data_IF_891594495780
#
_entry.id   IF_891594495780
#
_cell.length_a   1.000
_cell.length_b   1.000
_cell.length_c   1.000
_cell.angle_alpha   90.00
_cell.angle_beta   90.00
_cell.angle_gamma   90.00
#
_symmetry.space_group_name_H-M   'P 1'
#
loop_
_entity.id
_entity.type
_entity.pdbx_description
1 polymer ?
#
# COMPACT_ATOMS: atom_id res chain seq x y z
N UNK A 1 -2.61 26.84 -33.54
CA UNK A 1 -2.06 25.32 -33.67
C UNK A 1 -0.91 25.21 -33.46
N UNK A 2 -0.16 24.18 -33.31
CA UNK A 2 1.07 24.08 -32.90
C UNK A 2 1.11 23.07 -31.61
N UNK A 3 1.12 21.85 -31.36
CA UNK A 3 1.17 20.87 -30.09
C UNK A 3 2.15 19.75 -30.25
N UNK A 4 2.95 19.60 -28.81
CA UNK A 4 3.78 18.33 -28.94
C UNK A 4 3.84 16.85 -29.32
N UNK A 5 3.19 16.85 -30.17
CA UNK A 5 3.01 15.99 -31.38
C UNK A 5 2.51 15.46 -33.13
N UNK A 6 4.33 15.33 -33.48
CA UNK A 6 4.07 15.36 -34.92
C UNK A 6 4.42 13.69 -35.29
N UNK A 7 3.72 12.63 -36.01
CA UNK A 7 3.86 11.60 -36.67
C UNK A 7 4.85 10.92 -37.33
N UNK A 8 5.12 9.26 -36.90
CA UNK A 8 5.40 8.44 -37.07
C UNK A 8 5.93 8.29 -38.59
N UNK A 9 7.24 7.30 -38.92
CA UNK A 9 7.56 6.56 -40.45
C UNK A 9 9.07 6.44 -39.91
N UNK A 10 9.91 5.33 -40.42
CA UNK A 10 9.71 4.05 -40.93
C UNK A 10 10.47 3.12 -40.00
N UNK A 11 10.29 1.37 -40.47
CA UNK A 11 10.83 0.27 -39.76
C UNK A 11 12.04 -0.09 -41.36
N UNK A 12 12.56 -1.35 -41.46
CA UNK A 12 13.35 -2.25 -40.23
C UNK A 12 14.89 -2.22 -40.47
N UNK A 13 15.55 -3.32 -39.27
CA UNK A 13 16.69 -3.53 -39.80
C UNK A 13 17.02 -4.64 -38.84
N UNK A 14 17.71 -5.95 -38.96
CA UNK A 14 17.61 -6.92 -38.39
C UNK A 14 19.03 -7.90 -38.11
N UNK A 15 19.36 -8.68 -37.47
CA UNK A 15 20.32 -9.17 -37.13
C UNK A 15 21.79 -8.87 -35.77
N UNK A 16 22.36 -10.11 -35.56
CA UNK A 16 22.04 -10.33 -33.68
C UNK A 16 23.15 -10.46 -32.88
N UNK A 17 22.80 -11.38 -31.86
CA UNK A 17 23.85 -11.59 -30.74
C UNK A 17 24.96 -12.17 -31.17
N UNK A 18 25.83 -12.17 -30.23
CA UNK A 18 26.58 -13.27 -29.69
C UNK A 18 26.86 -13.65 -28.57
N UNK A 19 26.80 -14.33 -27.85
CA UNK A 19 27.27 -14.89 -25.82
C UNK A 19 28.66 -14.83 -25.84
N UNK A 20 28.62 -14.18 -24.72
CA UNK A 20 29.73 -15.45 -23.56
C UNK A 20 30.00 -15.28 -22.24
N UNK A 21 29.49 -16.31 -21.41
CA UNK A 21 29.81 -16.00 -19.71
C UNK A 21 31.22 -16.02 -19.62
N UNK A 22 32.32 -16.06 -18.75
CA UNK A 22 32.69 -16.54 -18.03
C UNK A 22 32.24 -16.58 -16.53
N UNK A 23 33.22 -17.85 -15.76
CA UNK A 23 32.00 -18.14 -14.70
C UNK A 23 33.51 -16.67 -13.75
N UNK A 24 32.72 -16.61 -12.45
CA UNK A 24 33.58 -16.53 -11.40
C UNK A 24 34.03 -17.70 -10.57
N UNK A 25 35.07 -17.44 -9.99
CA UNK A 25 35.95 -18.57 -9.34
C UNK A 25 35.10 -18.99 -8.06
N UNK A 26 35.82 -20.23 -7.59
CA UNK A 26 35.72 -20.43 -5.81
C UNK A 26 36.38 -19.83 -5.27
N UNK A 27 35.68 -19.13 -4.60
CA UNK A 27 36.70 -18.52 -3.08
C UNK A 27 35.87 -19.05 -1.77
N UNK A 28 36.98 -19.68 -1.10
CA UNK A 28 36.72 -20.48 0.53
C UNK A 28 37.24 -19.79 1.49
N UNK A 29 36.58 -19.59 2.60
CA UNK A 29 37.07 -18.54 3.80
C UNK A 29 37.61 -17.35 4.08
N UNK A 30 36.38 -16.66 5.11
CA UNK A 30 36.95 -16.42 6.25
C UNK A 30 35.62 -16.08 7.27
N UNK A 31 35.54 -17.03 8.27
CA UNK A 31 35.03 -16.81 9.67
C UNK A 31 35.65 -15.63 10.43
N UNK A 32 35.27 -14.99 10.80
CA UNK A 32 35.02 -13.71 12.14
C UNK A 32 34.22 -13.25 12.83
N UNK A 33 34.68 -13.11 14.11
CA UNK A 33 33.74 -13.62 15.17
C UNK A 33 32.50 -12.31 15.39
N UNK A 34 31.60 -12.61 16.09
CA UNK A 34 30.83 -12.17 17.03
C UNK A 34 30.95 -11.68 18.39
N UNK A 35 31.56 -10.45 18.83
CA UNK A 35 31.57 -10.53 20.21
C UNK A 35 30.20 -9.96 21.05
N UNK A 36 29.46 -11.01 21.68
CA UNK A 36 28.48 -10.55 23.00
C UNK A 36 28.76 -9.54 23.89
N UNK A 37 27.54 -8.67 23.78
CA UNK A 37 28.23 -7.08 24.92
C UNK A 37 25.89 -7.71 25.72
N UNK A 38 26.02 -7.58 26.62
CA UNK A 38 25.28 -7.42 27.61
C UNK A 38 24.31 -6.58 27.73
N UNK A 39 22.97 -6.97 28.26
CA UNK A 39 21.71 -6.33 28.71
C UNK A 39 22.23 -5.05 29.91
N UNK A 40 21.52 -3.78 29.85
CA UNK A 40 21.51 -2.82 30.99
C UNK A 40 19.97 -2.18 30.64
N UNK A 41 19.12 -2.63 31.36
CA UNK A 41 17.71 -2.23 31.74
C UNK A 41 18.26 -0.87 33.01
N UNK A 42 17.96 0.78 33.12
CA UNK A 42 18.01 1.70 33.94
C UNK A 42 16.35 1.47 34.01
N UNK A 43 16.33 1.45 35.50
CA UNK A 43 14.85 1.41 36.00
C UNK A 43 14.76 3.00 37.06
N UNK A 44 13.84 4.01 36.40
CA UNK A 44 13.46 5.13 37.21
C UNK A 44 12.52 4.83 38.70
N UNK A 45 12.77 5.70 39.84
CA UNK A 45 12.55 5.71 40.46
C UNK A 45 11.23 6.56 40.84
N UNK A 46 10.25 6.34 41.68
CA UNK A 46 8.54 6.59 41.71
C UNK A 46 8.77 8.36 42.72
N UNK A 47 7.47 8.92 42.89
CA UNK A 47 7.36 10.47 43.04
C UNK A 47 6.87 9.90 44.32
N UNK A 48 7.36 11.17 45.24
CA UNK A 48 6.71 11.11 47.15
C UNK A 48 6.38 12.31 47.03
N UNK A 49 5.40 12.53 48.03
CA UNK A 49 4.87 14.06 48.00
C UNK A 49 5.21 14.44 49.08
N UNK A 50 4.67 15.51 49.34
CA UNK A 50 4.86 16.41 50.47
C UNK A 50 3.51 18.00 50.22
N UNK A 51 2.75 18.07 50.99
CA UNK A 51 1.95 18.90 51.23
C UNK A 51 2.91 20.20 52.14
N UNK A 52 1.96 21.54 51.41
CA UNK A 52 2.53 22.87 52.57
C UNK A 52 2.14 24.11 52.09
N UNK A 53 0.89 23.86 52.66
CA UNK A 53 0.10 24.80 52.82
C UNK A 53 0.61 26.13 53.79
N UNK A 54 0.31 27.16 53.57
CA UNK A 54 0.49 28.65 54.24
C UNK A 54 -0.44 29.55 54.15
N UNK A 55 -0.70 30.03 55.26
CA UNK A 55 -1.76 31.18 54.36
C UNK A 55 -0.91 32.88 54.50
N UNK A 56 -1.63 33.90 53.09
CA UNK A 56 -1.87 35.22 53.79
C UNK A 56 -2.18 35.85 55.05
N UNK A 57 -1.72 36.94 55.18
CA UNK A 57 -2.33 38.15 56.34
C UNK A 57 -1.46 39.22 55.30
N UNK A 58 -2.82 40.42 55.42
CA UNK A 58 -2.27 41.59 54.93
C UNK A 58 -2.25 42.51 56.26
N UNK A 59 -1.39 43.57 56.23
CA UNK A 59 -1.39 44.86 57.08
C UNK A 59 -0.13 45.79 57.12
N UNK A 60 -0.13 46.88 57.03
CA UNK A 60 -0.94 47.73 56.51
C UNK A 60 -0.08 49.13 56.38
N UNK A 61 -0.09 50.10 55.68
CA UNK A 61 0.07 51.88 55.96
C UNK A 61 1.40 51.84 55.27
N UNK A 62 1.87 52.82 54.88
CA UNK A 62 2.15 54.43 54.46
C UNK A 62 2.19 55.10 53.15
N UNK A 63 1.77 56.48 53.19
CA UNK A 63 1.91 57.11 51.69
C UNK A 63 2.65 57.89 51.59
N UNK A 64 2.82 58.51 50.66
CA UNK A 64 3.37 60.01 49.88
C UNK A 64 4.99 59.99 50.50
N UNK A 65 5.60 59.78 48.74
CA UNK A 65 6.07 61.51 48.07
C UNK A 65 5.77 61.08 46.67
N UNK A 66 5.35 61.95 45.49
CA UNK A 66 5.30 61.80 44.14
C UNK A 66 5.92 63.89 43.90
N UNK A 67 6.95 63.65 42.82
CA UNK A 67 6.53 63.76 41.33
C UNK A 67 6.97 63.07 40.32
N UNK A 68 6.51 62.93 39.49
CA UNK A 68 6.73 62.76 37.94
C UNK A 68 7.94 62.86 37.11
N UNK A 69 8.46 62.28 36.31
CA UNK A 69 8.68 62.54 35.14
C UNK A 69 8.21 61.80 34.00
N UNK A 70 7.52 61.54 32.84
CA UNK A 70 7.78 61.13 31.60
C UNK A 70 7.87 59.82 31.47
N UNK A 71 6.48 58.73 31.61
CA UNK A 71 7.45 57.05 31.27
C UNK A 71 6.94 57.09 29.65
N UNK A 72 7.39 56.90 28.51
CA UNK A 72 7.45 56.58 27.24
C UNK A 72 6.83 55.37 27.04
N UNK A 73 5.80 55.16 26.20
CA UNK A 73 5.16 54.03 26.01
C UNK A 73 5.93 52.80 25.62
N UNK A 74 6.57 51.94 26.57
CA UNK A 74 6.76 50.58 26.49
C UNK A 74 6.35 49.65 25.01
N UNK A 75 6.76 50.39 24.03
CA UNK A 75 6.15 49.19 22.53
C UNK A 75 7.15 48.06 22.69
N UNK A 76 7.04 46.97 23.13
CA UNK A 76 8.40 46.13 23.14
C UNK A 76 8.54 46.33 21.81
N UNK A 77 9.96 46.23 21.20
CA UNK A 77 10.20 45.71 20.43
C UNK A 77 10.56 44.45 20.26
N UNK A 78 9.32 43.71 19.71
CA UNK A 78 9.48 41.97 18.93
C UNK A 78 9.98 42.18 18.29
N UNK A 79 11.77 41.28 18.27
CA UNK A 79 12.22 41.21 17.27
C UNK A 79 11.36 40.09 16.34
N UNK A 80 11.37 40.87 14.91
CA UNK A 80 10.39 39.78 13.76
C UNK A 80 10.60 38.21 14.27
N UNK A 81 9.37 37.43 14.45
CA UNK A 81 9.58 35.80 14.84
C UNK A 81 10.68 35.98 13.11
N UNK A 82 11.36 34.92 14.17
CA UNK A 82 12.73 34.27 12.86
C UNK A 82 12.13 33.17 11.89
N UNK A 83 12.17 33.56 10.46
CA UNK A 83 11.33 33.19 9.51
C UNK A 83 11.11 31.87 9.50
N UNK A 84 11.89 30.81 9.86
CA UNK A 84 11.76 29.45 10.64
C UNK A 84 11.16 29.02 11.46
N UNK A 85 10.98 29.46 12.33
CA UNK A 85 9.74 29.70 13.22
C UNK A 85 8.37 29.95 12.96
N UNK A 86 8.52 30.88 12.36
CA UNK A 86 7.39 31.58 11.78
C UNK A 86 6.23 30.09 10.86
N UNK A 87 7.67 29.79 10.05
CA UNK A 87 7.10 28.53 9.09
C UNK A 87 6.58 27.49 9.59
N UNK A 88 7.31 27.07 11.14
CA UNK A 88 6.85 26.11 11.99
C UNK A 88 5.83 26.08 12.06
N UNK A 89 5.91 27.47 12.94
CA UNK A 89 4.39 27.89 13.52
C UNK A 89 3.04 27.62 12.65
N UNK A 90 3.16 27.94 11.51
CA UNK A 90 2.17 27.61 10.46
C UNK A 90 2.12 26.63 10.14
N UNK A 91 2.74 25.23 9.87
CA UNK A 91 2.90 23.98 9.92
C UNK A 91 2.03 23.08 10.96
N UNK A 92 2.39 23.57 12.36
CA UNK A 92 1.45 23.52 13.57
C UNK A 92 0.38 23.78 13.57
N UNK A 93 -0.26 25.06 12.97
CA UNK A 93 -1.78 25.52 12.66
C UNK A 93 -2.40 24.61 11.83
N UNK A 94 -1.52 24.35 11.07
CA UNK A 94 -2.17 23.51 9.92
C UNK A 94 -2.75 22.09 10.23
N UNK A 95 -1.55 21.37 10.76
CA UNK A 95 -1.58 20.34 11.26
C UNK A 95 -2.93 20.06 12.52
N UNK A 96 -2.81 21.05 13.36
CA UNK A 96 -3.87 21.42 14.42
C UNK A 96 -5.21 21.94 13.61
N UNK A 97 -5.52 22.28 12.56
CA UNK A 97 -6.78 22.51 11.79
C UNK A 97 -7.17 24.06 11.78
N UNK A 98 -6.17 24.50 12.26
CA UNK A 98 -6.43 26.04 12.67
C UNK A 98 -5.74 27.21 11.34
N UNK A 99 -6.52 26.85 10.06
CA UNK A 99 -5.98 26.92 8.28
C UNK A 99 -6.39 28.67 8.20
N UNK A 100 -6.79 29.06 8.84
CA UNK A 100 -7.39 30.76 8.90
C UNK A 100 -5.87 31.67 9.52
N UNK A 101 -5.58 31.20 10.26
CA UNK A 101 -4.26 31.36 11.16
C UNK A 101 -3.26 30.88 10.30
N UNK A 102 -3.07 29.87 9.83
CA UNK A 102 -1.79 29.21 8.56
C UNK A 102 -1.68 29.58 7.43
N UNK A 103 -2.99 30.66 6.72
CA UNK A 103 -3.08 31.23 5.41
C UNK A 103 -2.77 32.59 5.98
N UNK A 104 -2.90 33.18 6.97
CA UNK A 104 -2.27 34.70 7.60
C UNK A 104 -0.73 34.46 7.46
N UNK A 105 0.11 33.59 8.64
CA UNK A 105 1.07 33.57 8.40
C UNK A 105 1.96 33.26 7.33
N UNK A 106 1.29 32.29 6.09
CA UNK A 106 1.53 32.01 4.90
C UNK A 106 1.34 33.01 3.95
N UNK A 107 0.56 34.21 3.63
CA UNK A 107 0.35 35.31 3.01
C UNK A 107 1.57 36.46 3.99
N UNK A 108 1.72 36.54 4.98
CA UNK A 108 2.86 37.41 5.46
C UNK A 108 4.34 36.79 5.10
N UNK A 109 4.88 35.74 5.00
CA UNK A 109 5.99 35.10 4.78
C UNK A 109 6.24 35.13 3.66
N UNK A 110 5.37 34.74 2.56
CA UNK A 110 5.19 34.72 1.10
C UNK A 110 5.50 36.38 0.38
N UNK A 111 4.96 37.26 1.11
CA UNK A 111 5.20 38.91 0.85
C UNK A 111 6.13 38.88 1.44
N UNK A 112 7.46 38.50 2.09
CA UNK A 112 8.69 38.70 2.38
C UNK A 112 9.80 38.12 1.72
N UNK A 113 11.09 38.36 2.16
CA UNK A 113 12.33 37.92 1.50
C UNK A 113 12.60 36.43 1.94
N UNK A 114 11.81 36.30 3.29
CA UNK A 114 11.90 34.23 3.92
C UNK A 114 10.88 33.01 2.94
N UNK A 115 10.76 33.81 1.60
CA UNK A 115 10.02 32.44 1.11
C UNK A 115 10.60 31.17 1.03
N UNK A 116 12.01 30.77 1.00
CA UNK A 116 13.11 29.94 1.05
C UNK A 116 12.31 28.74 2.32
N UNK A 117 12.22 29.65 3.26
CA UNK A 117 11.37 29.08 4.36
C UNK A 117 10.22 28.12 4.05
N UNK A 118 9.24 28.47 3.43
CA UNK A 118 7.83 27.96 2.87
C UNK A 118 8.20 26.84 2.47
N UNK A 119 9.16 26.67 1.32
CA UNK A 119 9.47 25.88 0.15
C UNK A 119 10.01 24.56 1.03
N UNK A 120 10.47 24.77 2.28
CA UNK A 120 11.01 23.81 3.70
C UNK A 120 9.98 23.38 4.37
N UNK A 121 9.06 24.05 4.54
CA UNK A 121 7.58 23.59 4.87
C UNK A 121 7.09 22.89 4.41
N UNK A 122 6.75 23.23 3.10
CA UNK A 122 5.72 22.83 2.04
C UNK A 122 5.58 20.90 2.20
N UNK A 123 6.55 19.76 2.83
CA UNK A 123 6.58 18.27 2.45
C UNK A 123 5.61 18.47 4.49
N UNK A 124 5.27 19.50 4.82
CA UNK A 124 4.52 19.19 5.84
C UNK A 124 3.18 19.77 5.81
N UNK A 125 3.23 20.76 5.17
CA UNK A 125 2.01 21.72 5.07
C UNK A 125 0.95 21.24 3.92
N UNK A 126 1.80 20.84 2.43
CA UNK A 126 0.68 20.20 1.70
C UNK A 126 -0.31 19.01 2.02
N UNK A 127 0.79 18.39 2.98
CA UNK A 127 -0.70 16.53 3.23
C UNK A 127 -1.27 16.67 4.52
N UNK A 128 -1.15 18.05 5.56
CA UNK A 128 -1.96 18.85 6.24
C UNK A 128 -3.06 19.27 5.59
N UNK A 129 -2.96 20.09 4.19
CA UNK A 129 -4.25 20.91 4.09
C UNK A 129 -4.87 19.58 2.80
N UNK A 130 -4.21 18.78 2.26
CA UNK A 130 -5.13 17.48 1.71
C UNK A 130 -6.07 16.89 2.72
N UNK A 131 -5.16 16.42 3.76
CA UNK A 131 -5.84 15.82 4.91
C UNK A 131 -7.01 16.27 5.51
N UNK A 132 -6.99 17.54 5.21
CA UNK A 132 -8.33 18.54 6.04
C UNK A 132 -9.24 18.58 4.72
N UNK A 133 -9.27 18.58 3.70
CA UNK A 133 -9.72 18.55 2.73
C UNK A 133 -9.66 20.28 1.66
N UNK A 134 -8.63 20.27 1.85
CA UNK A 134 -8.42 22.05 1.65
C UNK A 134 -7.24 21.98 0.45
N UNK A 135 -7.97 21.17 -0.93
CA UNK A 135 -7.46 21.08 -2.49
C UNK A 135 -7.09 21.51 -2.92
N UNK A 136 -7.56 22.93 -2.94
CA UNK A 136 -7.35 23.64 -4.27
C UNK A 136 -6.28 24.85 -3.37
N UNK A 137 -6.12 25.02 -2.20
CA UNK A 137 -4.91 24.90 -1.55
C UNK A 137 -3.59 24.55 -1.62
N UNK A 138 -3.68 23.41 -1.92
CA UNK A 138 -2.74 22.24 -2.01
C UNK A 138 -1.63 22.93 -3.28
N UNK A 139 -2.63 23.09 -4.24
CA UNK A 139 -2.52 23.44 -5.34
C UNK A 139 -2.03 25.00 -5.52
N UNK A 140 -2.82 25.93 -5.22
CA UNK A 140 -2.01 27.09 -5.59
C UNK A 140 -0.80 27.21 -3.86
N UNK A 141 -0.61 26.35 -2.95
CA UNK A 141 0.39 26.40 -2.25
C UNK A 141 1.71 25.81 -3.53
N UNK A 142 1.64 25.00 -4.17
CA UNK A 142 2.50 24.36 -5.38
C UNK A 142 2.93 25.84 -6.40
N UNK A 143 1.65 26.68 -6.80
CA UNK A 143 2.07 27.38 -7.71
C UNK A 143 2.39 28.94 -7.43
N UNK A 144 2.19 28.96 -5.76
CA UNK A 144 2.81 30.60 -5.28
C UNK A 144 3.96 30.44 -5.37
N UNK A 145 4.70 29.05 -4.83
CA UNK A 145 6.32 28.93 -4.43
C UNK A 145 6.83 28.70 -5.86
N UNK A 146 6.17 27.37 -6.58
CA UNK A 146 7.14 27.98 -7.97
C UNK A 146 7.39 28.93 -8.65
N UNK A 147 6.03 29.98 -8.41
CA UNK A 147 6.34 31.32 -9.05
C UNK A 147 7.71 32.48 -8.45
N UNK A 148 7.73 31.75 -7.20
CA UNK A 148 8.56 32.98 -6.73
C UNK A 148 10.37 32.03 -6.61
N UNK A 149 10.36 30.64 -6.59
CA UNK A 149 11.45 29.69 -6.90
C UNK A 149 11.51 28.85 -7.70
N UNK A 150 11.48 28.95 -8.86
CA UNK A 150 11.30 27.81 -10.17
C UNK A 150 12.36 26.47 -9.58
N UNK A 151 13.15 26.58 -9.26
CA UNK A 151 13.93 25.33 -8.42
C UNK A 151 13.05 24.49 -7.36
N UNK A 152 12.47 24.99 -6.47
CA UNK A 152 11.45 24.47 -5.87
C UNK A 152 9.97 23.66 -6.23
N UNK A 153 9.90 24.08 -8.02
CA UNK A 153 9.28 23.72 -8.85
C UNK A 153 8.80 22.07 -8.78
N UNK A 154 10.28 21.40 -8.58
CA UNK A 154 10.89 20.23 -9.33
C UNK A 154 10.23 19.54 -7.65
N UNK A 155 9.77 19.59 -6.09
CA UNK A 155 9.68 19.29 -5.40
C UNK A 155 8.45 19.22 -5.29
N UNK A 156 7.82 20.05 -5.66
CA UNK A 156 6.71 21.07 -4.71
C UNK A 156 5.31 20.10 -5.79
N UNK A 157 5.58 20.32 -7.40
CA UNK A 157 4.45 19.69 -8.19
C UNK A 157 4.29 18.26 -7.63
N UNK A 158 5.14 17.46 -7.85
CA UNK A 158 5.02 15.74 -7.57
C UNK A 158 4.87 15.89 -6.37
N UNK A 159 5.06 16.98 -4.68
CA UNK A 159 4.40 16.41 -3.88
C UNK A 159 2.81 16.64 -3.97
N UNK A 160 2.48 18.17 -4.39
CA UNK A 160 1.06 18.24 -4.78
C UNK A 160 0.07 17.13 -5.23
N UNK A 161 0.87 16.26 -6.90
CA UNK A 161 0.23 15.22 -7.51
C UNK A 161 -0.14 13.92 -6.30
N UNK A 162 0.71 13.75 -5.60
CA UNK A 162 0.90 12.63 -4.54
C UNK A 162 0.04 13.23 -3.40
N UNK A 163 -0.52 14.68 -3.19
CA UNK A 163 -1.57 14.49 -2.22
C UNK A 163 -2.83 14.90 -2.36
N UNK A 164 -2.64 15.42 -3.61
CA UNK A 164 -4.46 15.49 -4.61
C UNK A 164 -4.63 14.06 -4.85
N UNK A 165 -4.40 13.07 -5.40
CA UNK A 165 -4.01 11.73 -5.90
C UNK A 165 -4.70 10.51 -4.50
N UNK A 166 -3.98 11.22 -3.63
CA UNK A 166 -4.30 10.36 -2.55
C UNK A 166 -5.48 10.74 -1.42
N UNK A 167 -6.36 11.91 -1.97
CA UNK A 167 -7.37 12.15 -1.56
C UNK A 167 -8.26 11.81 -2.14
N UNK A 168 -8.31 11.45 -3.75
CA UNK A 168 -9.01 11.14 -4.95
C UNK A 168 -9.33 12.43 -5.92
N UNK A 169 -8.69 13.75 -5.29
CA UNK A 169 -8.91 14.45 -6.86
C UNK A 169 -8.48 14.48 -7.85
N UNK A 170 -9.16 13.51 -8.82
CA UNK A 170 -7.78 13.12 -9.78
C UNK A 170 -7.97 14.86 -10.69
N UNK A 171 -9.16 15.77 -10.61
CA UNK A 171 -8.96 16.63 -11.68
C UNK A 171 -7.88 17.80 -11.18
N UNK A 172 -8.05 18.11 -9.79
CA UNK A 172 -6.56 19.02 -9.55
C UNK A 172 -5.41 18.12 -9.73
N UNK A 173 -5.45 17.14 -9.42
CA UNK A 173 -4.34 15.77 -9.50
C UNK A 173 -3.71 16.22 -10.67
N UNK A 174 -4.58 16.15 -12.09
CA UNK A 174 -4.08 16.45 -13.54
C UNK A 174 -3.69 17.77 -13.66
N UNK A 175 -4.45 18.68 -12.80
CA UNK A 175 -4.23 20.04 -13.57
C UNK A 175 -2.80 20.59 -13.07
N UNK A 176 -2.03 19.98 -11.66
CA UNK A 176 -0.84 20.03 -11.01
C UNK A 176 0.34 19.45 -12.25
N UNK A 177 -0.46 17.91 -12.75
CA UNK A 177 0.80 17.80 -13.88
C UNK A 177 0.87 18.40 -15.16
N UNK A 178 -0.21 19.42 -15.68
CA UNK A 178 -0.47 19.81 -16.58
C UNK A 178 0.77 21.05 -15.90
N UNK A 179 0.62 21.78 -15.07
CA UNK A 179 1.59 22.62 -14.82
C UNK A 179 2.69 22.29 -14.63
N UNK A 180 3.56 21.03 -13.78
CA UNK A 180 4.24 21.21 -14.31
C UNK A 180 5.00 20.73 -15.99
N UNK A 181 4.21 20.04 -16.13
CA UNK A 181 4.97 20.33 -17.94
C UNK A 181 4.85 21.31 -18.50
N UNK A 182 4.01 22.77 -18.23
CA UNK A 182 4.25 23.73 -18.54
C UNK A 182 4.68 24.75 -18.02
N UNK A 183 5.90 24.09 -16.89
CA UNK A 183 6.81 24.91 -16.53
C UNK A 183 8.28 23.79 -16.87
N UNK A 184 7.77 23.14 -18.18
CA UNK A 184 9.16 22.21 -18.70
C UNK A 184 9.60 21.37 -17.96
N UNK A 185 8.68 21.29 -16.40
CA UNK A 185 9.49 20.03 -15.77
C UNK A 185 8.48 18.57 -16.40
N UNK A 186 9.60 17.43 -16.56
CA UNK A 186 9.73 16.45 -17.24
C UNK A 186 9.19 15.50 -15.42
N UNK A 187 7.71 14.59 -16.04
CA UNK A 187 7.32 13.89 -14.58
C UNK A 187 8.53 12.93 -14.83
N UNK A 188 8.77 12.74 -13.52
CA UNK A 188 9.63 11.79 -13.10
C UNK A 188 8.99 9.91 -12.85
N UNK A 189 9.84 9.32 -12.36
CA UNK A 189 9.27 7.45 -12.30
C UNK A 189 8.36 7.97 -11.37
N UNK A 190 8.66 8.41 -9.78
CA UNK A 190 8.25 8.21 -8.59
C UNK A 190 6.02 8.81 -8.98
N UNK A 191 6.54 10.22 -9.95
CA UNK A 191 4.79 11.15 -10.02
C UNK A 191 4.26 10.34 -10.70
N UNK A 192 4.91 9.45 -11.77
CA UNK A 192 4.06 9.10 -12.97
C UNK A 192 3.20 7.76 -12.27
N UNK A 193 4.20 6.99 -11.73
CA UNK A 193 3.98 5.98 -10.64
C UNK A 193 2.60 6.10 -9.46
N UNK A 194 2.73 7.03 -8.95
CA UNK A 194 1.48 7.65 -8.05
C UNK A 194 0.36 8.45 -8.70
N UNK A 195 0.85 9.11 -9.80
CA UNK A 195 -0.74 9.07 -11.25
C UNK A 195 -1.33 7.74 -11.36
N UNK A 196 -0.46 6.89 -12.01
CA UNK A 196 -1.22 6.04 -11.88
C UNK A 196 -1.99 4.69 -11.15
N UNK A 197 -1.63 4.71 -9.72
CA UNK A 197 -2.19 4.18 -8.47
C UNK A 197 -3.25 5.02 -7.58
N UNK A 198 -3.20 6.45 -8.19
CA UNK A 198 -4.36 7.25 -8.11
C UNK A 198 -5.89 7.08 -9.01
N UNK A 199 -5.20 7.29 -10.10
CA UNK A 199 -6.61 6.92 -10.85
C UNK A 199 -6.92 4.89 -10.58
N UNK A 200 -6.16 4.05 -10.51
CA UNK A 200 -6.54 2.96 -10.54
C UNK A 200 -7.46 2.95 -9.09
N UNK A 201 -7.09 3.64 -7.88
CA UNK A 201 -7.85 3.80 -6.53
C UNK A 201 -8.78 4.46 -6.72
N UNK A 202 -9.44 5.16 -7.57
CA UNK A 202 -10.57 6.58 -7.20
C UNK A 202 -10.92 6.72 -8.64
N UNK A 203 -10.51 6.64 -9.56
CA UNK A 203 -10.63 6.75 -10.96
C UNK A 203 -11.70 5.15 -12.24
N UNK A 204 -12.42 5.65 -12.89
CA UNK A 204 -12.78 4.58 -13.53
C UNK A 204 -12.13 3.63 -14.59
N UNK A 205 -12.04 2.68 -14.95
CA UNK A 205 -11.80 1.61 -15.38
C UNK A 205 -10.96 1.80 -17.17
N UNK A 206 -11.50 3.19 -17.81
CA UNK A 206 -11.06 4.00 -19.19
C UNK A 206 -10.10 4.82 -18.29
N UNK A 207 -10.56 5.41 -17.34
CA UNK A 207 -9.30 6.49 -16.98
C UNK A 207 -8.15 6.31 -16.52
N UNK A 208 -8.31 5.07 -15.82
CA UNK A 208 -6.79 4.15 -15.24
C UNK A 208 -6.20 3.85 -16.84
N UNK A 209 -6.80 3.05 -17.61
CA UNK A 209 -5.87 2.80 -18.93
C UNK A 209 -5.44 4.03 -19.65
N UNK A 210 -5.89 4.99 -19.81
CA UNK A 210 -5.19 6.53 -20.28
C UNK A 210 -4.29 6.52 -19.13
N UNK A 211 -3.98 6.39 -17.74
CA UNK A 211 -2.83 6.99 -17.02
C UNK A 211 -1.88 6.11 -17.19
N UNK A 212 -2.48 4.72 -17.16
CA UNK A 212 -1.32 3.42 -18.33
C UNK A 212 -0.80 3.50 -19.20
N UNK A 213 -1.62 4.08 -19.93
CA UNK A 213 -1.40 4.24 -21.47
C UNK A 213 -0.11 5.76 -21.49
N UNK A 214 -0.65 6.66 -20.90
CA UNK A 214 0.23 7.56 -20.76
C UNK A 214 1.77 7.57 -20.37
N UNK A 215 1.71 6.74 -18.58
CA UNK A 215 3.09 6.18 -18.71
C UNK A 215 3.80 5.31 -19.31
N UNK A 216 3.05 4.54 -20.45
CA UNK A 216 3.89 3.64 -20.92
C UNK A 216 4.59 4.68 -22.01
N UNK A 217 4.04 6.02 -22.62
CA UNK A 217 3.69 6.62 -23.75
C UNK A 217 5.14 7.33 -23.51
N UNK A 218 5.59 7.80 -21.99
CA UNK A 218 6.58 8.54 -21.69
C UNK A 218 7.96 7.71 -21.52
N UNK A 219 7.44 6.12 -21.68
CA UNK A 219 8.87 5.38 -21.49
C UNK A 219 9.17 4.95 -20.09
N UNK A 220 8.19 5.61 -19.15
CA UNK A 220 8.53 5.34 -17.32
C UNK A 220 7.91 3.52 -17.24
N UNK A 221 8.89 3.13 -16.70
CA UNK A 221 7.83 1.84 -16.12
C UNK A 221 7.20 1.87 -14.91
N UNK A 222 6.30 0.90 -14.93
CA UNK A 222 5.15 0.50 -13.86
C UNK A 222 5.85 -0.31 -13.01
N UNK A 223 5.77 0.42 -11.47
CA UNK A 223 6.35 -0.34 -10.61
C UNK A 223 5.09 -1.19 -10.23
N UNK A 224 5.97 -2.29 -8.90
CA UNK A 224 5.38 -3.03 -8.39
C UNK A 224 3.86 -3.10 -8.12
N UNK A 225 3.89 -1.46 -6.86
CA UNK A 225 2.82 -1.34 -5.97
C UNK A 225 1.51 -0.71 -7.27
N UNK A 226 2.18 0.00 -8.80
CA UNK A 226 1.26 0.38 -9.60
C UNK A 226 0.20 -0.91 -10.01
N UNK A 227 1.20 -1.76 -10.74
CA UNK A 227 0.92 -2.93 -10.90
C UNK A 227 -0.44 -3.56 -9.87
N UNK A 228 -0.39 -3.36 -9.07
CA UNK A 228 -0.65 -4.24 -7.70
C UNK A 228 -2.07 -3.19 -7.77
N UNK A 229 -2.42 -1.86 -7.83
CA UNK A 229 -3.53 -0.65 -7.73
C UNK A 229 -4.45 -1.18 -9.32
N UNK A 230 -3.51 -1.36 -10.52
CA UNK A 230 -4.53 -1.85 -11.81
C UNK A 230 -4.80 -3.20 -11.66
N UNK A 231 -4.19 -3.79 -11.33
CA UNK A 231 -4.55 -5.33 -11.36
C UNK A 231 -5.99 -5.30 -9.64
N UNK A 232 -6.05 -4.70 -8.70
CA UNK A 232 -6.81 -4.71 -8.05
C UNK A 232 -8.53 -3.83 -8.46
N UNK A 233 -7.84 -2.81 -9.04
CA UNK A 233 -8.61 -2.53 -9.70
C UNK A 233 -10.20 -3.05 -11.09
N UNK A 234 -9.09 -3.53 -11.61
CA UNK A 234 -9.54 -4.45 -12.46
C UNK A 234 -10.51 -5.93 -11.98
N UNK A 235 -9.87 -6.15 -10.67
CA UNK A 235 -10.24 -7.50 -10.22
C UNK A 235 -12.00 -7.16 -9.33
N UNK A 236 -11.87 -5.88 -8.89
CA UNK A 236 -12.60 -5.43 -8.14
C UNK A 236 -13.99 -5.20 -8.99
N UNK A 237 -13.70 -4.65 -10.51
CA UNK A 237 -14.71 -4.61 -11.58
C UNK A 237 -14.58 -6.09 -12.12
N UNK A 238 -14.60 -6.84 -11.95
CA UNK A 238 -14.72 -8.32 -12.61
C UNK A 238 -13.92 -8.64 -13.85
N UNK A 239 -13.02 -7.38 -14.53
CA UNK A 239 -12.40 -7.58 -15.44
C UNK A 239 -10.91 -8.09 -15.68
N UNK A 240 -11.21 -9.64 -15.52
CA UNK A 240 -10.52 -10.39 -15.97
C UNK A 240 -9.27 -10.31 -16.88
N UNK A 241 -10.27 -10.25 -18.02
CA UNK A 241 -9.50 -10.62 -19.45
C UNK A 241 -8.63 -9.25 -19.76
N UNK A 242 -9.02 -7.72 -19.22
CA UNK A 242 -8.12 -6.93 -19.65
C UNK A 242 -7.20 -7.09 -18.39
N UNK A 243 -7.48 -7.84 -17.09
CA UNK A 243 -6.31 -7.92 -16.22
C UNK A 243 -5.24 -8.58 -17.29
N UNK A 244 -5.42 -9.71 -17.84
CA UNK A 244 -4.40 -10.77 -18.32
C UNK A 244 -3.34 -10.33 -19.47
N UNK A 245 -4.38 -8.97 -19.94
CA UNK A 245 -3.58 -8.81 -21.31
C UNK A 245 -2.92 -7.58 -20.54
N UNK A 246 -3.03 -6.58 -19.31
CA UNK A 246 -2.28 -5.70 -18.71
C UNK A 246 -0.62 -6.29 -18.16
N UNK A 247 -1.27 -7.22 -17.75
CA UNK A 247 0.46 -7.91 -16.98
C UNK A 247 1.22 -8.70 -17.92
N UNK A 248 0.36 -9.00 -19.41
CA UNK A 248 1.11 -9.26 -20.53
C UNK A 248 2.03 -8.43 -21.02
N UNK A 249 1.40 -6.93 -21.04
CA UNK A 249 1.50 -6.00 -21.54
C UNK A 249 3.03 -5.22 -20.39
N UNK A 250 3.00 -5.34 -19.48
CA UNK A 250 3.99 -5.02 -18.36
C UNK A 250 5.14 -5.93 -18.65
N UNK A 251 5.14 -7.40 -19.18
CA UNK A 251 6.10 -8.13 -18.98
C UNK A 251 6.57 -9.28 -18.05
N UNK A 252 5.65 -10.12 -18.18
CA UNK A 252 5.63 -11.82 -17.40
C UNK A 252 6.77 -11.74 -16.92
N UNK A 253 7.89 -12.01 -17.84
CA UNK A 253 9.41 -11.81 -17.51
C UNK A 253 10.42 -11.42 -16.87
N UNK A 254 9.72 -9.79 -16.06
CA UNK A 254 9.99 -9.18 -15.03
C UNK A 254 10.83 -9.75 -13.78
N UNK A 255 11.41 -9.88 -13.41
CA UNK A 255 11.89 -10.35 -12.26
C UNK A 255 11.68 -9.86 -10.84
N UNK A 256 11.96 -8.67 -11.05
CA UNK A 256 11.65 -7.39 -9.84
C UNK A 256 10.74 -7.53 -9.58
N UNK A 257 9.28 -8.10 -9.66
CA UNK A 257 8.42 -8.44 -9.32
C UNK A 257 7.83 -9.80 -8.74
N UNK A 258 9.25 -10.91 -8.28
CA UNK A 258 8.48 -11.76 -8.52
C UNK A 258 7.58 -12.37 -9.18
N UNK A 259 6.89 -13.27 -8.38
CA UNK A 259 5.72 -14.24 -8.84
C UNK A 259 5.01 -13.50 -9.52
N UNK A 260 4.80 -12.32 -8.68
CA UNK A 260 3.43 -11.20 -8.39
C UNK A 260 3.18 -11.30 -10.28
N UNK A 261 3.59 -11.14 -11.26
CA UNK A 261 2.97 -10.83 -12.66
C UNK A 261 2.22 -11.98 -12.78
N UNK A 262 3.13 -13.13 -13.14
CA UNK A 262 2.32 -14.59 -13.04
C UNK A 262 1.24 -15.05 -12.21
N UNK A 263 1.09 -14.78 -11.38
CA UNK A 263 -0.23 -15.10 -9.78
C UNK A 263 -1.18 -14.73 -10.28
N UNK A 264 -1.08 -13.00 -10.90
CA UNK A 264 -2.06 -12.22 -11.70
C UNK A 264 -2.70 -12.42 -12.98
N UNK A 265 -1.65 -13.56 -13.90
CA UNK A 265 -1.97 -13.82 -15.21
C UNK A 265 -2.54 -15.11 -14.86
N UNK A 266 -2.45 -16.00 -14.13
CA UNK A 266 -3.41 -17.22 -13.91
C UNK A 266 -4.49 -16.81 -13.19
N UNK A 267 -4.64 -15.80 -12.34
CA UNK A 267 -5.76 -15.39 -11.69
C UNK A 267 -6.73 -14.88 -12.88
N UNK A 268 -6.23 -14.40 -13.82
CA UNK A 268 -7.27 -13.76 -15.18
C UNK A 268 -7.94 -15.38 -15.64
N UNK A 269 -7.37 -16.25 -15.02
CA UNK A 269 -8.17 -17.51 -16.33
C UNK A 269 -9.36 -18.04 -14.86
N UNK A 270 -8.28 -18.05 -13.71
CA UNK A 270 -8.69 -18.74 -12.73
C UNK A 270 -10.42 -18.39 -11.95
N UNK A 271 -10.41 -16.84 -12.02
CA UNK A 271 -11.23 -16.09 -11.51
C UNK A 271 -12.74 -16.05 -12.76
N UNK A 272 -12.32 -16.57 -13.55
CA UNK A 272 -13.36 -16.94 -14.97
C UNK A 272 -13.74 -18.48 -15.50
N UNK A 273 -12.81 -19.00 -14.27
CA UNK A 273 -13.40 -20.46 -14.99
C UNK A 273 -12.53 -21.23 -15.83
N UNK A 274 -11.66 -20.56 -16.63
CA UNK A 274 -10.85 -20.90 -17.92
C UNK A 274 -9.89 -21.85 -17.61
N UNK A 275 -9.84 -22.86 -17.44
CA UNK A 275 -9.45 -24.24 -16.32
C UNK A 275 -8.57 -24.10 -17.79
N UNK A 276 -8.24 -24.81 -18.92
CA UNK A 276 -7.48 -25.08 -19.93
C UNK A 276 -6.80 -24.16 -19.99
N UNK A 277 -6.95 -22.56 -19.84
CA UNK A 277 -5.86 -21.92 -20.04
C UNK A 277 -5.12 -21.54 -18.87
N UNK A 278 -5.49 -21.51 -17.63
CA UNK A 278 -5.04 -21.61 -16.07
C UNK A 278 -4.07 -22.74 -16.21
N UNK A 279 -4.29 -24.13 -16.60
CA UNK A 279 -3.41 -25.06 -16.96
C UNK A 279 -2.31 -24.60 -17.48
N UNK A 280 -2.19 -23.99 -18.97
CA UNK A 280 -1.28 -23.92 -19.74
C UNK A 280 -0.78 -22.74 -19.27
N UNK A 281 -1.30 -22.09 -18.72
CA UNK A 281 -0.37 -20.27 -18.01
C UNK A 281 0.58 -20.93 -17.05
N UNK A 282 0.20 -21.88 -15.99
CA UNK A 282 0.85 -22.59 -14.89
C UNK A 282 2.16 -23.43 -15.63
N UNK A 283 1.86 -23.74 -16.46
CA UNK A 283 3.09 -24.65 -17.34
C UNK A 283 4.33 -23.58 -18.29
N UNK A 284 3.47 -22.79 -18.83
CA UNK A 284 3.81 -21.46 -19.38
C UNK A 284 4.83 -20.75 -17.89
N UNK A 285 4.31 -20.52 -16.65
CA UNK A 285 5.66 -19.97 -15.93
C UNK A 285 6.48 -20.95 -15.69
N UNK A 286 6.28 -22.30 -15.60
CA UNK A 286 7.03 -23.30 -14.94
C UNK A 286 8.59 -23.08 -16.08
N UNK A 287 7.85 -22.76 -17.49
CA UNK A 287 9.05 -23.19 -18.44
C UNK A 287 9.56 -22.21 -18.90
N UNK A 288 9.06 -20.97 -18.41
CA UNK A 288 9.81 -19.32 -18.33
C UNK A 288 10.60 -19.21 -16.84
N UNK A 289 10.63 -20.26 -16.10
CA UNK A 289 11.83 -20.88 -15.34
C UNK A 289 11.47 -20.12 -14.13
N UNK A 290 9.99 -19.62 -13.47
CA UNK A 290 9.42 -19.23 -12.79
C UNK A 290 8.85 -21.12 -11.42
N UNK A 291 9.59 -20.70 -10.37
CA UNK A 291 9.05 -21.48 -9.41
C UNK A 291 7.69 -20.75 -8.73
N UNK A 292 6.52 -21.66 -9.22
CA UNK A 292 5.32 -21.35 -8.30
C UNK A 292 5.89 -21.27 -6.82
N UNK A 293 4.64 -20.29 -6.15
CA UNK A 293 4.85 -20.40 -4.97
C UNK A 293 3.46 -20.34 -4.16
N UNK A 294 3.10 -20.64 -3.00
CA UNK A 294 1.87 -20.37 -2.02
C UNK A 294 0.72 -19.67 -2.93
N UNK A 295 0.73 -18.15 -2.94
CA UNK A 295 -0.68 -18.26 -3.76
C UNK A 295 -0.52 -18.16 -5.70
N UNK A 296 0.66 -19.20 -6.24
CA UNK A 296 0.32 -19.35 -7.85
C UNK A 296 -0.25 -20.53 -7.14
N UNK A 297 -0.38 -21.93 -6.03
CA UNK A 297 -1.07 -23.27 -6.54
C UNK A 297 -2.01 -22.44 -5.51
N UNK A 298 -2.54 -21.46 -4.45
CA UNK A 298 -3.84 -21.47 -3.97
C UNK A 298 -4.87 -20.59 -5.02
N UNK A 299 -4.29 -20.19 -5.97
CA UNK A 299 -5.19 -19.84 -7.59
C UNK A 299 -5.87 -20.50 -7.75
N UNK A 300 -4.62 -21.55 -8.08
CA UNK A 300 -5.31 -23.03 -8.67
C UNK A 300 -6.62 -23.64 -7.99
N UNK A 301 -5.89 -23.54 -6.43
CA UNK A 301 -7.11 -24.47 -5.51
C UNK A 301 -8.15 -23.99 -5.42
N UNK A 302 -8.34 -22.65 -5.48
CA UNK A 302 -9.46 -21.82 -5.54
C UNK A 302 -10.39 -22.06 -6.28
N UNK A 303 -10.13 -22.01 -7.73
CA UNK A 303 -10.32 -22.03 -8.65
C UNK A 303 -11.08 -23.67 -9.01
N UNK A 304 -9.89 -24.67 -8.85
CA UNK A 304 -10.57 -26.32 -8.98
C UNK A 304 -11.27 -26.35 -7.55
N UNK A 305 -11.59 -26.00 -6.23
CA UNK A 305 -12.70 -25.88 -5.48
C UNK A 305 -14.09 -25.38 -5.83
N UNK A 306 -14.27 -24.44 -6.70
CA UNK A 306 -15.62 -23.76 -7.00
C UNK A 306 -15.88 -24.47 -7.99
N UNK A 307 -15.22 -24.58 -8.86
CA UNK A 307 -15.42 -26.15 -9.75
C UNK A 307 -15.71 -27.52 -9.42
N UNK A 308 -15.56 -27.82 -7.85
CA UNK A 308 -15.32 -28.89 -7.42
C UNK A 308 -14.76 -29.96 -8.33
N UNK A 309 -13.63 -29.72 -8.94
CA UNK A 309 -12.75 -29.93 -9.80
C UNK A 309 -11.09 -31.47 -8.80
N UNK A 310 -11.85 -32.24 -8.29
CA UNK A 310 -11.37 -32.44 -6.77
C UNK A 310 -9.98 -33.06 -7.53
N UNK A 311 -9.69 -34.23 -8.85
CA UNK A 311 -8.62 -34.74 -9.45
C UNK A 311 -7.60 -33.27 -9.74
N UNK A 312 -7.90 -32.15 -10.24
CA UNK A 312 -6.86 -30.99 -10.29
C UNK A 312 -6.78 -30.73 -9.28
N UNK A 313 -8.10 -30.06 -8.00
CA UNK A 313 -7.32 -29.89 -6.92
C UNK A 313 -6.39 -30.84 -5.74
N UNK A 314 -6.41 -32.05 -5.52
CA UNK A 314 -5.63 -32.94 -5.03
C UNK A 314 -3.99 -33.21 -6.40
N UNK A 315 -3.88 -32.98 -6.94
CA UNK A 315 -2.91 -32.85 -7.90
C UNK A 315 -2.55 -31.29 -7.80
N UNK A 316 -3.14 -30.39 -7.18
CA UNK A 316 -2.30 -29.07 -6.98
C UNK A 316 -1.73 -29.35 -5.50
N UNK A 317 -2.29 -30.05 -4.75
CA UNK A 317 -1.47 -29.82 -3.46
C UNK A 317 -0.76 -31.46 -3.85
N UNK A 318 -0.39 -32.19 -4.25
CA UNK A 318 0.60 -32.88 -4.42
C UNK A 318 1.86 -32.63 -5.20
N UNK A 319 1.63 -31.28 -5.74
CA UNK A 319 2.41 -30.34 -6.59
C UNK A 319 3.04 -29.20 -5.13
N UNK A 320 2.09 -29.21 -4.88
CA UNK A 320 3.08 -28.00 -3.70
C UNK A 320 4.00 -29.22 -2.77
N UNK A 321 3.42 -30.56 -2.51
CA UNK A 321 4.41 -31.41 -1.29
C UNK A 321 5.26 -31.54 -2.13
N UNK A 322 5.31 -32.05 -3.12
CA UNK A 322 7.12 -32.36 -4.20
C UNK A 322 7.38 -31.09 -4.87
N UNK A 323 7.22 -30.02 -4.94
CA UNK A 323 7.92 -28.55 -4.73
C UNK A 323 8.13 -27.44 -3.60
N UNK A 324 7.61 -28.14 -2.23
CA UNK A 324 8.30 -28.24 -0.85
C UNK A 324 7.39 -26.47 -0.49
N UNK A 325 5.99 -26.94 -0.98
CA UNK A 325 5.37 -25.06 -0.75
C UNK A 325 4.41 -25.89 0.54
N UNK A 326 4.89 -25.08 1.41
CA UNK A 326 3.58 -25.84 3.06
C UNK A 326 2.33 -25.31 2.54
N UNK A 327 1.06 -26.41 2.30
CA UNK A 327 -0.30 -25.55 2.41
C UNK A 327 -0.62 -24.64 3.68
N UNK A 328 -1.45 -23.63 3.42
CA UNK A 328 -1.64 -22.67 4.26
C UNK A 328 -3.48 -22.74 4.61
N UNK A 329 -4.04 -21.81 5.25
CA UNK A 329 -5.25 -21.78 5.79
C UNK A 329 -6.30 -21.65 4.35
N UNK A 330 -5.73 -20.70 3.36
CA UNK A 330 -6.50 -20.67 2.14
C UNK A 330 -6.21 -22.18 1.47
N UNK A 331 -5.41 -22.81 1.27
CA UNK A 331 -5.99 -24.12 0.61
C UNK A 331 -6.40 -25.13 1.22
N UNK A 332 -6.20 -25.18 2.66
CA UNK A 332 -7.10 -25.85 3.34
C UNK A 332 -8.56 -25.35 3.21
N UNK A 333 -9.08 -24.47 3.24
CA UNK A 333 -10.42 -24.10 2.85
C UNK A 333 -10.92 -24.48 1.46
N UNK A 334 -9.93 -24.36 0.76
CA UNK A 334 -10.30 -24.81 -0.58
C UNK A 334 -10.75 -26.49 -1.00
N UNK A 335 -9.96 -26.75 -0.39
CA UNK A 335 -10.61 -28.17 0.27
C UNK A 335 -11.83 -28.80 1.12
N UNK A 336 -11.75 -27.59 2.29
CA UNK A 336 -13.05 -27.94 3.24
C UNK A 336 -14.24 -28.04 2.30
N UNK A 337 -14.11 -26.70 1.67
CA UNK A 337 -15.54 -25.87 0.57
C UNK A 337 -15.92 -26.72 -0.25
N UNK A 338 -15.14 -27.33 -1.01
CA UNK A 338 -15.11 -28.21 -2.49
C UNK A 338 -15.99 -29.84 -1.59
N UNK A 339 -15.51 -29.95 -0.56
CA UNK A 339 -16.13 -31.05 -0.08
C UNK A 339 -16.96 -31.25 0.48
N UNK A 340 -17.64 -30.12 1.22
CA UNK A 340 -18.91 -29.68 1.60
C UNK A 340 -20.08 -29.14 0.64
N UNK A 341 -19.41 -28.40 0.00
CA UNK A 341 -20.39 -28.54 -1.30
C UNK A 341 -21.17 -29.86 -1.97
N UNK A 342 -20.18 -30.94 -2.03
CA UNK A 342 -20.36 -31.81 -2.78
C UNK A 342 -21.34 -32.99 -1.43
N UNK A 343 -21.39 -32.15 -0.24
CA UNK A 343 -21.74 -33.16 0.69
C UNK A 343 -20.60 -34.75 1.37
N UNK A 344 -19.82 -34.51 0.93
CA UNK A 344 -18.66 -35.27 0.79
C UNK A 344 -17.46 -35.15 2.34
N UNK A 345 -18.26 -34.33 3.60
CA UNK A 345 -17.61 -34.18 4.55
C UNK A 345 -17.19 -35.17 5.11
N UNK A 346 -17.76 -36.60 5.65
CA UNK A 346 -17.06 -37.69 6.23
C UNK A 346 -15.47 -37.89 5.43
N UNK A 347 -15.19 -37.13 4.25
CA UNK A 347 -14.11 -37.61 3.47
C UNK A 347 -12.92 -36.89 3.57
N UNK A 348 -13.13 -35.21 4.24
CA UNK A 348 -12.40 -34.39 4.60
C UNK A 348 -11.30 -34.61 5.67
N UNK A 349 -11.25 -35.51 6.54
CA UNK A 349 -10.04 -36.01 6.94
C UNK A 349 -8.95 -36.80 5.98
N UNK A 350 -9.56 -37.66 5.28
CA UNK A 350 -8.89 -38.13 4.32
C UNK A 350 -7.59 -37.09 3.38
N UNK A 351 -8.42 -36.04 2.79
CA UNK A 351 -7.78 -34.77 2.26
C UNK A 351 -6.74 -34.24 3.49
N UNK A 352 -6.94 -33.94 4.40
CA UNK A 352 -6.12 -33.32 5.43
C UNK A 352 -4.87 -33.82 6.04
N UNK A 353 -5.14 -35.38 6.03
CA UNK A 353 -3.68 -36.27 6.21
C UNK A 353 -3.08 -35.92 4.93
N UNK A 354 -3.03 -34.99 3.66
CA UNK A 354 -1.97 -34.93 2.43
C UNK A 354 -1.80 -33.42 2.49
N UNK A 355 -2.38 -32.15 2.99
CA UNK A 355 -2.12 -30.84 3.53
C UNK A 355 -1.20 -30.74 5.09
N UNK A 356 -1.30 -31.91 5.81
CA UNK A 356 -0.63 -31.29 7.04
C UNK A 356 -1.90 -31.03 8.30
N UNK A 357 -2.77 -31.58 8.12
CA UNK A 357 -3.89 -31.07 8.92
C UNK A 357 -3.06 -30.90 10.39
N UNK A 358 -2.15 -31.38 10.66
CA UNK A 358 -1.67 -31.25 12.35
C UNK A 358 -0.74 -29.88 12.10
N UNK A 359 -0.50 -29.23 11.22
CA UNK A 359 -0.42 -27.70 11.32
C UNK A 359 -0.89 -26.67 11.77
N UNK A 360 -0.04 -25.83 12.36
CA UNK A 360 -0.76 -24.38 12.64
C UNK A 360 -1.25 -23.69 11.46
N UNK A 361 -2.55 -23.10 11.90
CA UNK A 361 -3.08 -22.19 10.96
C UNK A 361 -1.96 -20.92 10.35
N UNK A 362 -1.82 -20.81 9.40
CA UNK A 362 -1.37 -19.60 9.43
C UNK A 362 -2.09 -18.94 7.41
N UNK A 363 -1.99 -17.65 7.39
CA UNK A 363 -2.31 -17.12 5.93
C UNK A 363 -1.56 -16.30 5.18
N UNK A 364 -1.09 -17.18 4.39
CA UNK A 364 0.53 -16.38 3.86
C UNK A 364 0.11 -15.60 1.81
N UNK A 365 -0.97 -16.70 1.59
CA UNK A 365 -1.69 -15.98 0.47
C UNK A 365 -1.58 -14.70 0.20
N UNK A 366 -0.95 -14.11 -1.10
CA UNK A 366 -1.56 -12.88 -0.89
C UNK A 366 -3.15 -12.52 -1.22
N UNK A 367 -3.46 -11.13 -0.63
CA UNK A 367 -5.18 -10.66 -0.50
C UNK A 367 -5.79 -10.81 -1.91
N UNK A 368 -5.09 -10.52 -2.81
CA UNK A 368 -5.49 -10.55 -4.26
C UNK A 368 -6.70 -11.82 -4.52
N UNK A 369 -6.14 -12.64 -4.19
CA UNK A 369 -6.94 -14.31 -3.78
C UNK A 369 -8.27 -13.90 -3.30
N UNK A 370 -8.31 -13.26 -2.47
CA UNK A 370 -9.89 -13.13 -1.36
C UNK A 370 -10.39 -12.14 -2.15
N UNK A 371 -9.86 -10.96 -3.41
CA UNK A 371 -10.12 -10.16 -4.11
C UNK A 371 -10.95 -10.96 -5.13
N UNK A 372 -10.54 -11.52 -5.65
CA UNK A 372 -11.06 -12.53 -6.48
C UNK A 372 -11.83 -13.46 -6.43
N UNK A 373 -11.76 -14.19 -5.24
CA UNK A 373 -12.83 -15.78 -5.41
C UNK A 373 -13.84 -15.30 -4.01
N UNK A 374 -13.51 -14.50 -3.14
CA UNK A 374 -14.07 -14.08 -1.88
C UNK A 374 -13.33 -15.03 -1.06
N UNK A 375 -13.65 -15.20 0.30
CA UNK A 375 -13.79 -16.02 1.84
C UNK A 375 -14.10 -17.10 1.08
N UNK A 376 -13.42 -18.04 1.61
CA UNK A 376 -14.16 -19.55 1.77
C UNK A 376 -15.11 -19.84 3.25
N UNK A 377 -16.25 -20.28 3.12
CA UNK A 377 -16.74 -20.52 4.13
C UNK A 377 -16.06 -21.39 5.60
N UNK A 378 -14.90 -22.35 5.01
CA UNK A 378 -14.38 -22.68 6.12
C UNK A 378 -13.46 -21.38 6.42
N UNK A 379 -12.58 -21.00 6.02
CA UNK A 379 -11.82 -19.26 5.83
C UNK A 379 -12.23 -18.59 6.81
N UNK A 380 -13.18 -18.11 6.76
CA UNK A 380 -14.04 -16.96 7.10
C UNK A 380 -14.13 -17.74 8.83
N UNK A 381 -15.08 -18.96 8.85
CA UNK A 381 -15.45 -19.13 10.15
C UNK A 381 -14.07 -19.62 11.06
N UNK A 382 -12.59 -19.72 10.46
CA UNK A 382 -11.61 -20.21 10.57
C UNK A 382 -11.02 -18.90 11.46
N UNK A 383 -10.78 -18.18 10.83
CA UNK A 383 -9.97 -16.30 10.84
C UNK A 383 -11.00 -15.73 12.28
N UNK A 384 -12.30 -15.81 12.21
CA UNK A 384 -12.99 -15.08 13.30
C UNK A 384 -12.73 -15.68 14.51
N UNK A 385 -12.71 -17.46 14.87
CA UNK A 385 -12.53 -18.32 15.40
C UNK A 385 -11.02 -17.83 16.50
N UNK A 386 -9.95 -17.88 15.59
CA UNK A 386 -8.67 -17.44 15.69
C UNK A 386 -8.58 -15.99 16.26
N UNK A 387 -9.26 -14.90 15.88
CA UNK A 387 -9.46 -13.68 16.17
C UNK A 387 -9.79 -13.98 17.77
N UNK A 388 -11.48 -14.78 18.37
CA UNK A 388 -11.57 -14.64 19.21
C UNK A 388 -11.32 -15.40 20.45
N UNK A 389 -10.50 -16.38 20.07
CA UNK A 389 -9.29 -17.48 20.76
C UNK A 389 -8.37 -16.37 21.03
N UNK A 390 -7.67 -15.08 20.83
CA UNK A 390 -6.43 -14.20 21.49
C UNK A 390 -5.19 -14.50 21.88
N UNK A 391 -4.86 -16.16 21.07
CA UNK A 391 -3.63 -16.63 21.67
C UNK A 391 -3.92 -17.53 22.51
N UNK A 392 -4.58 -17.92 23.08
CA UNK A 392 -5.05 -18.65 24.64
C UNK A 392 -4.56 -19.99 24.32
N UNK A 393 -4.52 -20.52 23.15
CA UNK A 393 -4.13 -21.75 22.53
C UNK A 393 -3.66 -21.84 21.33
N UNK A 394 -2.52 -22.80 21.15
CA UNK A 394 -2.29 -23.74 19.88
C UNK A 394 -2.95 -24.00 19.10
N UNK A 395 -3.58 -23.93 17.96
CA UNK A 395 -4.34 -24.47 17.05
C UNK A 395 -3.96 -24.99 15.49
N UNK A 396 -4.59 -26.16 15.62
CA UNK A 396 -4.54 -26.99 14.32
C UNK A 396 -5.55 -26.84 12.96
N UNK A 397 -5.36 -26.98 12.23
CA UNK A 397 -6.34 -27.10 11.29
C UNK A 397 -7.36 -28.31 11.32
N UNK A 398 -7.05 -29.40 12.20
CA UNK A 398 -8.01 -30.38 12.51
C UNK A 398 -9.00 -29.92 13.58
N UNK A 399 -8.14 -28.94 14.52
CA UNK A 399 -9.22 -28.64 15.48
C UNK A 399 -10.04 -27.14 14.60
N UNK A 400 -9.56 -26.74 13.84
CA UNK A 400 -9.96 -25.85 12.99
C UNK A 400 -11.36 -26.78 12.50
N UNK A 401 -11.21 -27.45 11.78
CA UNK A 401 -12.16 -28.55 10.95
C UNK A 401 -12.91 -28.78 11.64
N UNK A 402 -12.85 -29.69 12.96
CA UNK A 402 -13.76 -30.32 14.09
C UNK A 402 -14.55 -29.08 14.81
N UNK A 403 -14.47 -27.91 14.91
CA UNK A 403 -15.26 -26.20 15.47
C UNK A 403 -16.14 -26.49 13.76
N UNK A 404 -15.64 -26.08 12.59
CA UNK A 404 -16.58 -26.44 11.22
C UNK A 404 -17.07 -26.95 11.51
N UNK A 405 -16.94 -28.15 11.18
CA UNK A 405 -18.09 -29.33 11.30
C UNK A 405 -19.18 -29.37 11.92
N UNK A 406 -18.61 -29.21 13.48
CA UNK A 406 -19.63 -28.99 14.20
C UNK A 406 -20.80 -28.10 14.45
N UNK A 407 -20.61 -26.93 13.78
CA UNK A 407 -21.06 -25.55 13.64
C UNK A 407 -21.97 -25.98 12.00
N UNK A 408 -21.10 -26.58 11.20
CA UNK A 408 -22.46 -26.80 10.16
C UNK A 408 -23.35 -27.86 10.26
N UNK A 409 -23.15 -28.86 11.36
CA UNK A 409 -24.13 -30.12 11.62
C UNK A 409 -25.21 -29.03 12.38
N UNK A 410 -25.26 -28.36 13.15
CA UNK A 410 -25.94 -27.83 14.10
C UNK A 410 -26.47 -26.80 13.11
N UNK A 411 -26.50 -26.07 12.13
CA UNK A 411 -26.99 -25.29 11.42
C UNK A 411 -28.27 -26.29 10.53
N UNK A 412 -27.31 -27.04 10.36
CA UNK A 412 -28.32 -27.84 9.53
C UNK A 412 -30.02 -28.76 10.15
N UNK A 413 -29.31 -29.10 11.59
CA UNK A 413 -30.92 -29.12 12.37
C UNK A 413 -31.40 -28.44 12.39
N UNK A 414 -31.52 -27.28 13.18
CA UNK A 414 -32.33 -25.99 13.22
C UNK A 414 -33.46 -26.03 11.77
N UNK A 415 -32.70 -26.31 10.62
CA UNK A 415 -33.64 -26.21 10.04
C UNK A 415 -34.69 -27.56 9.76
N UNK A 416 -34.51 -28.18 10.42
CA UNK A 416 -35.54 -29.52 10.23
C UNK A 416 -37.01 -29.15 11.23
N UNK A 417 -36.82 -28.72 12.44
CA UNK A 417 -37.63 -28.34 13.58
C UNK A 417 -39.11 -27.25 13.25
N UNK A 418 -39.08 -27.11 11.97
CA UNK A 418 -40.13 -26.13 11.55
C UNK A 418 -41.15 -26.90 9.89
#
# INVERSE_FOLDING_TARGET
MGSLFPPRLLSPTVRPLPANRPRPTEHRHALLDVPSSSSHHVRLPPPSSSRGELRLTQTDLARAHAPASRRAVFRPRTAPPDADAAAALMVARAEAGDFERAQSIWAQLLLSSAAPCLAAAAPRLLPAYARAGRYDEVLLAARELSARDPAAARDLYPLAVSCLGAAGELALMEDAVQEMARAGLRVDSATGNAFVRHYAAFGTVPEMEAAVGRLKKSGLLISVDAIRAVASSYIAHRKYYKLGEFVRGVGLGRRNAGNMLWNLYLLSFAANFKMKSLQRAFLEMTAAGYRPDLTTFNIRAAAFSKMCMFWDLHLTAEHMRRDGVAPDLVTHGCFVDAYMERRLARNISFAFRRLDGAGEPVVATDGVVFEAFGKGGFHATSEALLEAAGGKRRWTYYDLLGVYLRKQHRKNQIFWNY
#
